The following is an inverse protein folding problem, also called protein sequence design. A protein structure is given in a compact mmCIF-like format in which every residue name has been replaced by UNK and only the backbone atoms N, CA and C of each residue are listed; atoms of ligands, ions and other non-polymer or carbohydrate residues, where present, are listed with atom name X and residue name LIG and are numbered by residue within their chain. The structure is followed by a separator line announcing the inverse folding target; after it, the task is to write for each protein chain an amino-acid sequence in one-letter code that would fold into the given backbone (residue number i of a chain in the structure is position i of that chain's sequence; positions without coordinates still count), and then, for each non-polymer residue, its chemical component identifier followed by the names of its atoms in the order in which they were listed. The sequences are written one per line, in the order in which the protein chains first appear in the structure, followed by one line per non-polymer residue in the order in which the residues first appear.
data_IF_149082258885
#
_entry.id   IF_149082258885
#
_cell.length_a   1.000
_cell.length_b   1.000
_cell.length_c   1.000
_cell.angle_alpha   90.00
_cell.angle_beta   90.00
_cell.angle_gamma   90.00
#
_symmetry.space_group_name_H-M   'P 1'
#
loop_
_entity.id
_entity.type
_entity.pdbx_description
1 polymer ?
#
# COMPACT_ATOMS: atom_id res chain seq x y z
N UNK A 1 25.06 60.51 -29.94
CA UNK A 1 25.89 58.94 -29.84
C UNK A 1 26.21 58.30 -28.67
N UNK A 2 24.69 57.54 -28.75
CA UNK A 2 24.52 56.03 -28.94
C UNK A 2 25.84 55.34 -29.35
N UNK A 3 25.83 54.06 -28.13
CA UNK A 3 25.56 52.96 -28.74
C UNK A 3 25.36 51.88 -27.57
N UNK A 4 23.94 51.32 -27.84
CA UNK A 4 24.27 50.25 -26.92
C UNK A 4 24.54 49.15 -26.93
N UNK A 5 24.79 48.58 -25.44
CA UNK A 5 25.54 46.71 -25.70
C UNK A 5 23.88 46.50 -25.37
N UNK A 6 23.77 44.98 -26.02
CA UNK A 6 22.56 44.11 -25.87
C UNK A 6 22.91 42.82 -24.80
N UNK A 7 22.19 42.52 -24.05
CA UNK A 7 22.26 41.64 -22.43
C UNK A 7 22.89 39.99 -23.88
N UNK A 8 23.93 39.43 -23.34
CA UNK A 8 24.23 38.08 -23.26
C UNK A 8 22.67 37.21 -23.26
N UNK A 9 22.32 36.58 -24.33
CA UNK A 9 21.13 35.61 -24.29
C UNK A 9 22.06 34.13 -24.25
N UNK A 10 22.60 33.44 -23.16
CA UNK A 10 22.72 32.26 -22.96
C UNK A 10 21.56 31.30 -23.03
N UNK A 11 21.98 30.60 -24.78
CA UNK A 11 20.87 29.37 -25.04
C UNK A 11 21.11 28.16 -24.36
N UNK A 12 19.77 28.28 -24.32
CA UNK A 12 19.44 27.19 -23.18
C UNK A 12 19.73 25.48 -24.09
N UNK A 13 20.88 24.41 -23.36
CA UNK A 13 21.13 23.16 -24.02
C UNK A 13 20.25 22.69 -23.29
N UNK A 14 19.19 22.13 -24.64
CA UNK A 14 19.06 20.88 -24.07
C UNK A 14 19.43 19.81 -24.27
N UNK A 15 19.60 19.03 -22.64
CA UNK A 15 20.35 17.89 -22.82
C UNK A 15 19.38 16.79 -22.70
N UNK A 16 19.32 15.97 -23.98
CA UNK A 16 18.07 14.83 -23.77
C UNK A 16 18.97 13.65 -22.96
N UNK A 17 18.25 12.81 -22.47
CA UNK A 17 18.27 11.63 -21.44
C UNK A 17 18.65 10.97 -22.43
N UNK A 18 19.61 10.30 -22.94
CA UNK A 18 19.92 9.19 -23.56
C UNK A 18 19.74 8.10 -22.92
N UNK A 19 18.30 7.13 -22.93
CA UNK A 19 18.12 5.73 -22.20
C UNK A 19 19.39 5.02 -22.71
N UNK A 20 20.10 4.77 -22.10
CA UNK A 20 20.97 3.59 -22.48
C UNK A 20 20.18 2.41 -21.13
N UNK A 21 19.56 1.58 -21.67
CA UNK A 21 18.96 0.24 -21.58
C UNK A 21 19.99 -0.66 -21.48
N UNK A 22 20.71 -0.98 -20.62
CA UNK A 22 21.90 -2.15 -19.62
C UNK A 22 20.83 -3.10 -19.04
N UNK A 23 20.52 -4.09 -19.46
CA UNK A 23 19.48 -5.17 -18.96
C UNK A 23 20.52 -5.71 -17.44
N UNK A 24 19.92 -5.08 -16.62
CA UNK A 24 20.37 -5.48 -15.22
C UNK A 24 20.01 -7.31 -15.18
N UNK A 25 21.05 -8.25 -15.25
CA UNK A 25 21.00 -9.55 -14.46
C UNK A 25 20.36 -9.75 -13.53
N UNK A 26 19.36 -10.27 -13.67
CA UNK A 26 18.66 -10.90 -12.55
C UNK A 26 19.04 -11.95 -12.07
N UNK A 27 19.88 -11.56 -10.64
CA UNK A 27 20.75 -12.68 -9.92
C UNK A 27 19.64 -13.28 -9.38
N UNK A 28 19.11 -14.30 -9.51
CA UNK A 28 17.91 -15.26 -8.90
C UNK A 28 18.82 -15.78 -7.68
N UNK A 29 18.83 -15.48 -6.44
CA UNK A 29 18.38 -16.41 -5.66
C UNK A 29 18.03 -17.23 -5.30
N UNK A 30 17.93 -18.41 -5.04
CA UNK A 30 17.42 -19.56 -4.94
C UNK A 30 16.82 -19.44 -3.48
N UNK A 31 15.41 -19.44 -3.47
CA UNK A 31 14.87 -19.80 -2.22
C UNK A 31 14.96 -21.05 -1.70
N UNK A 32 14.76 -20.94 -0.10
CA UNK A 32 15.18 -21.81 1.04
C UNK A 32 13.83 -23.06 0.57
N UNK A 33 14.51 -24.19 0.69
CA UNK A 33 13.53 -25.30 0.96
C UNK A 33 12.26 -24.88 2.02
N UNK A 34 11.08 -25.27 1.68
CA UNK A 34 10.01 -25.73 2.95
C UNK A 34 10.35 -27.34 3.41
N UNK A 35 10.14 -26.77 4.66
CA UNK A 35 10.65 -28.06 5.50
C UNK A 35 9.41 -29.07 5.57
N UNK A 36 10.37 -29.95 5.12
CA UNK A 36 8.99 -31.29 5.05
C UNK A 36 8.92 -31.98 6.01
N UNK A 37 7.48 -31.49 6.44
CA UNK A 37 6.85 -31.82 7.89
C UNK A 37 5.52 -32.19 8.04
N UNK A 38 4.89 -33.05 7.96
CA UNK A 38 3.78 -33.79 8.19
C UNK A 38 2.72 -33.73 7.24
N UNK A 39 3.16 -35.13 5.81
CA UNK A 39 2.35 -35.83 5.74
C UNK A 39 1.98 -37.16 5.53
N UNK A 40 2.36 -37.54 6.80
CA UNK A 40 1.66 -39.00 6.99
C UNK A 40 0.67 -39.17 7.96
N UNK A 41 -0.20 -38.92 7.12
CA UNK A 41 -1.37 -39.90 8.55
C UNK A 41 -2.53 -40.76 7.21
N UNK A 42 -2.19 -41.90 6.87
CA UNK A 42 -2.58 -42.68 6.22
C UNK A 42 -3.69 -43.09 6.47
N UNK A 43 -4.79 -43.10 5.19
CA UNK A 43 -6.36 -43.32 4.83
C UNK A 43 -6.61 -45.04 4.51
N UNK A 44 -6.79 -45.86 5.23
CA UNK A 44 -7.05 -47.33 4.90
C UNK A 44 -8.35 -47.38 3.77
N UNK A 45 -8.65 -48.22 3.31
CA UNK A 45 -9.53 -47.92 2.17
C UNK A 45 -11.09 -48.48 2.46
N UNK A 46 -12.04 -47.67 2.68
CA UNK A 46 -13.14 -48.05 2.97
C UNK A 46 -14.32 -49.14 2.96
N UNK A 47 -14.37 -49.97 3.49
CA UNK A 47 -15.52 -51.21 2.96
C UNK A 47 -16.88 -50.38 2.88
N UNK A 48 -17.33 -50.05 2.01
CA UNK A 48 -18.92 -50.64 1.81
C UNK A 48 -20.01 -50.81 2.61
N UNK A 49 -20.78 -50.17 3.80
CA UNK A 49 -21.97 -50.58 4.19
C UNK A 49 -22.70 -49.26 4.20
N UNK A 50 -24.45 -49.70 4.81
CA UNK A 50 -25.20 -49.49 3.70
C UNK A 50 -26.14 -48.19 4.02
N UNK A 51 -26.92 -47.70 3.13
CA UNK A 51 -27.86 -46.53 3.18
C UNK A 51 -28.61 -46.44 4.52
N UNK A 52 -27.89 -45.30 5.26
CA UNK A 52 -28.73 -44.39 6.00
C UNK A 52 -29.31 -43.48 6.01
N UNK A 53 -30.95 -43.08 6.10
CA UNK A 53 -31.69 -41.85 5.18
C UNK A 53 -31.29 -40.85 6.63
N UNK A 54 -30.68 -39.66 5.88
CA UNK A 54 -29.67 -38.49 6.17
C UNK A 54 -31.53 -37.42 6.47
N UNK A 55 -31.94 -37.86 7.85
CA UNK A 55 -33.04 -36.66 7.89
C UNK A 55 -31.81 -35.21 7.20
N UNK A 56 -32.36 -34.36 6.38
CA UNK A 56 -32.08 -33.11 6.18
C UNK A 56 -32.74 -32.03 7.05
N UNK A 57 -31.41 -31.37 8.12
CA UNK A 57 -31.98 -30.82 9.08
C UNK A 57 -31.72 -29.56 8.88
N UNK A 58 -32.93 -28.88 8.08
CA UNK A 58 -32.68 -27.67 7.03
C UNK A 58 -32.38 -26.52 7.88
N UNK A 59 -30.85 -26.46 8.47
CA UNK A 59 -30.59 -24.98 9.07
C UNK A 59 -30.89 -23.96 8.48
N UNK A 60 -31.68 -23.18 8.71
CA UNK A 60 -31.93 -21.73 8.09
C UNK A 60 -30.80 -21.14 7.98
N UNK A 61 -30.80 -21.02 6.11
CA UNK A 61 -29.74 -20.07 5.94
C UNK A 61 -29.85 -18.60 6.72
N UNK A 62 -28.55 -18.55 7.31
CA UNK A 62 -28.12 -17.44 8.35
C UNK A 62 -28.14 -16.48 7.14
N UNK A 63 -29.33 -15.08 7.30
CA UNK A 63 -29.36 -14.25 6.14
C UNK A 63 -27.68 -13.60 6.02
N UNK A 64 -27.17 -13.29 5.01
CA UNK A 64 -25.94 -12.48 4.60
C UNK A 64 -25.96 -11.78 5.31
N UNK A 65 -24.81 -11.98 5.95
CA UNK A 65 -24.13 -10.44 6.85
C UNK A 65 -23.97 -9.62 5.60
N UNK A 66 -25.19 -8.86 5.62
CA UNK A 66 -24.77 -7.31 4.87
C UNK A 66 -23.57 -6.70 5.18
N UNK A 67 -22.60 -7.28 4.58
CA UNK A 67 -21.50 -5.73 4.76
C UNK A 67 -21.14 -4.59 4.83
N UNK A 68 -21.71 -3.42 5.70
CA UNK A 68 -22.50 -2.22 5.32
C UNK A 68 -20.76 -2.07 4.05
N UNK A 69 -21.76 -1.42 2.93
CA UNK A 69 -20.83 -0.66 2.02
C UNK A 69 -20.59 0.42 2.47
N UNK A 70 -19.91 0.76 3.72
CA UNK A 70 -19.16 2.38 3.90
C UNK A 70 -18.17 2.70 2.82
N UNK A 71 -18.72 3.55 2.38
CA UNK A 71 -17.64 4.29 0.95
C UNK A 71 -16.30 4.94 1.95
N UNK A 72 -15.80 3.68 2.07
CA UNK A 72 -14.32 4.03 2.59
C UNK A 72 -13.69 5.02 2.32
N UNK A 73 -13.83 6.19 0.91
CA UNK A 73 -12.87 6.63 0.15
C UNK A 73 -13.51 8.18 0.27
N UNK A 74 -14.87 8.27 1.00
CA UNK A 74 -15.43 9.29 1.66
C UNK A 74 -14.68 9.72 3.06
N UNK A 75 -14.49 8.42 3.77
CA UNK A 75 -14.56 8.95 5.16
C UNK A 75 -12.85 9.86 5.65
N UNK A 76 -13.40 11.18 6.48
CA UNK A 76 -12.70 12.16 6.55
C UNK A 76 -11.42 11.84 6.98
N UNK A 77 -10.96 10.50 7.50
CA UNK A 77 -9.19 10.70 7.97
C UNK A 77 -8.53 10.31 6.62
N UNK A 78 -9.14 10.24 5.64
CA UNK A 78 -8.47 9.83 4.27
C UNK A 78 -8.03 11.16 3.92
N UNK A 79 -8.65 12.37 4.00
CA UNK A 79 -8.41 13.49 3.61
C UNK A 79 -7.75 14.65 4.16
N UNK A 80 -7.12 14.13 5.58
CA UNK A 80 -6.11 14.96 6.29
C UNK A 80 -5.11 15.71 5.35
N UNK A 81 -4.53 16.77 6.12
CA UNK A 81 -3.65 17.26 5.45
C UNK A 81 -3.03 18.34 6.62
N UNK A 82 -1.94 18.45 6.25
CA UNK A 82 -0.96 19.50 7.90
C UNK A 82 -0.09 20.15 6.58
N UNK A 83 0.13 21.49 6.70
CA UNK A 83 0.91 21.98 6.44
C UNK A 83 2.29 22.19 6.37
N UNK A 84 2.94 22.29 5.42
CA UNK A 84 5.04 21.54 5.50
C UNK A 84 5.06 23.25 4.82
N UNK A 85 5.59 23.80 6.22
CA UNK A 85 6.24 25.56 5.93
C UNK A 85 7.82 25.15 5.81
N UNK A 86 8.22 25.22 4.56
CA UNK A 86 10.18 24.85 3.96
C UNK A 86 10.70 25.97 4.68
N UNK A 87 11.89 26.15 5.21
CA UNK A 87 12.76 26.93 5.11
C UNK A 87 13.38 27.38 3.41
N UNK A 88 13.80 28.83 3.85
CA UNK A 88 14.29 29.70 2.97
C UNK A 88 15.27 29.07 1.92
N UNK A 89 16.21 28.09 2.65
CA UNK A 89 17.10 27.24 1.85
C UNK A 89 17.01 25.72 1.39
N UNK A 90 15.75 25.47 1.55
CA UNK A 90 15.21 23.72 1.52
C UNK A 90 14.61 23.98 -0.67
N UNK A 91 15.25 22.47 -1.01
CA UNK A 91 14.65 22.50 -1.59
C UNK A 91 13.31 22.20 -1.99
N UNK A 92 12.14 22.04 -1.27
CA UNK A 92 10.62 21.66 -1.14
C UNK A 92 10.48 23.16 -0.86
N UNK A 93 9.44 23.58 -1.63
CA UNK A 93 8.30 24.78 -1.12
C UNK A 93 7.28 24.34 -0.16
N UNK A 94 7.00 25.76 0.27
CA UNK A 94 5.63 25.37 1.44
C UNK A 94 4.80 24.85 0.95
N UNK A 95 4.24 23.81 1.08
CA UNK A 95 2.94 23.05 0.12
C UNK A 95 2.05 22.13 1.52
N UNK A 96 0.80 22.13 1.34
CA UNK A 96 0.01 21.11 1.71
C UNK A 96 0.76 19.49 1.97
N UNK A 97 0.31 18.95 2.98
CA UNK A 97 0.88 17.25 2.68
C UNK A 97 -0.77 16.61 2.94
N UNK A 98 -0.96 15.66 1.58
CA UNK A 98 -2.38 15.09 3.03
C UNK A 98 -1.62 13.33 3.36
N UNK A 99 -2.59 13.25 4.34
CA UNK A 99 -2.26 12.15 5.03
C UNK A 99 -3.10 11.64 5.36
N UNK A 100 -3.15 10.21 5.93
CA UNK A 100 -4.47 9.16 6.11
C UNK A 100 -3.33 8.30 7.75
N UNK A 101 -4.96 7.81 8.19
CA UNK A 101 -4.22 7.58 9.51
C UNK A 101 -5.39 5.81 9.74
N UNK A 102 -4.61 4.89 10.05
CA UNK A 102 -5.19 3.23 9.46
C UNK A 102 -4.74 2.70 11.05
N UNK A 103 -6.10 1.64 11.74
CA UNK A 103 -5.84 1.62 12.81
C UNK A 103 -6.30 2.07 14.01
N UNK A 104 -5.98 1.66 14.91
CA UNK A 104 -6.67 1.99 16.52
C UNK A 104 -5.87 3.20 16.88
N UNK A 105 -6.62 4.17 17.79
CA UNK A 105 -6.03 5.70 18.25
C UNK A 105 -4.94 5.38 18.83
N UNK A 106 -5.18 4.92 19.55
CA UNK A 106 -3.90 3.90 21.08
C UNK A 106 -2.62 3.20 20.65
N UNK A 107 -2.77 2.54 19.13
CA UNK A 107 -2.06 1.39 18.26
C UNK A 107 -0.78 2.03 18.65
N UNK A 108 -0.13 1.18 18.07
CA UNK A 108 1.83 1.42 18.56
C UNK A 108 2.23 2.45 17.02
N UNK A 109 2.82 3.43 16.88
CA UNK A 109 2.47 4.37 15.81
C UNK A 109 4.08 4.16 15.00
N UNK A 110 3.28 3.82 13.92
CA UNK A 110 4.21 3.31 12.61
C UNK A 110 4.09 4.16 11.87
N UNK A 111 5.27 4.43 11.18
CA UNK A 111 5.30 5.50 9.93
C UNK A 111 5.38 4.64 8.49
N UNK A 112 4.71 5.00 7.53
CA UNK A 112 4.53 4.48 6.21
C UNK A 112 5.05 5.00 5.20
N UNK A 113 6.22 5.42 4.26
CA UNK A 113 6.61 5.91 3.42
C UNK A 113 6.27 5.40 2.22
N UNK A 114 5.58 5.70 1.60
CA UNK A 114 5.28 5.07 -0.29
C UNK A 114 6.82 5.08 -0.99
N UNK A 115 6.71 4.41 -1.68
CA UNK A 115 7.52 4.93 -2.69
C UNK A 115 6.74 5.49 -4.16
N UNK A 116 7.68 5.53 -5.30
CA UNK A 116 6.80 6.45 -6.36
C UNK A 116 5.70 6.13 -6.68
N UNK A 117 4.76 6.80 -6.84
CA UNK A 117 3.51 6.45 -7.25
C UNK A 117 2.59 6.11 -6.36
N UNK A 118 3.12 5.91 -5.07
CA UNK A 118 2.63 5.40 -4.02
C UNK A 118 1.52 6.06 -3.44
N UNK A 119 0.09 5.90 -2.74
CA UNK A 119 -0.45 7.08 -2.50
C UNK A 119 -1.01 6.29 -0.95
N UNK A 120 -1.48 7.65 -0.33
CA UNK A 120 -2.32 7.46 1.03
C UNK A 120 -2.89 6.09 0.97
N UNK A 121 -3.69 6.47 0.17
CA UNK A 121 -5.20 5.64 0.12
C UNK A 121 -4.87 3.87 0.06
N UNK A 122 -3.47 3.45 -0.33
CA UNK A 122 -3.04 2.35 -0.71
C UNK A 122 -3.02 1.41 0.69
N UNK A 123 -3.07 2.20 2.12
CA UNK A 123 -2.89 1.94 3.70
C UNK A 123 -4.48 1.19 3.58
N UNK A 124 -5.80 1.45 2.85
CA UNK A 124 -6.74 1.01 3.05
C UNK A 124 -6.83 -0.71 3.17
N UNK A 125 -6.00 -1.15 2.12
CA UNK A 125 -6.02 -2.75 2.38
C UNK A 125 -4.87 -3.20 3.24
N UNK A 126 -4.13 -2.27 4.39
CA UNK A 126 -4.35 -2.67 5.58
C UNK A 126 -4.74 -2.60 6.92
N UNK A 127 -5.84 -1.93 6.90
CA UNK A 127 -6.31 -1.39 7.79
C UNK A 127 -6.97 -2.57 9.31
N UNK A 128 -7.48 -3.42 8.26
CA UNK A 128 -7.38 -4.94 9.59
C UNK A 128 -6.43 -4.96 9.74
N UNK A 129 -5.29 -5.44 9.12
CA UNK A 129 -3.94 -5.74 9.65
C UNK A 129 -3.81 -4.87 10.63
N UNK A 130 -3.55 -3.67 10.92
CA UNK A 130 -3.71 -2.25 11.93
C UNK A 130 -4.15 -2.84 13.10
N UNK A 131 -5.73 -2.89 12.92
CA UNK A 131 -6.18 -2.88 14.21
C UNK A 131 -5.78 -4.54 14.77
N UNK A 132 -6.18 -6.00 13.89
CA UNK A 132 -4.98 -7.16 14.67
C UNK A 132 -3.82 -6.84 15.09
N UNK A 133 -2.88 -6.15 14.93
CA UNK A 133 -1.31 -6.29 15.40
C UNK A 133 -1.57 -4.79 16.14
N UNK A 134 -2.23 -4.02 16.59
CA UNK A 134 -2.38 -3.20 17.50
C UNK A 134 -1.78 -1.73 16.59
N UNK A 135 -1.65 -1.72 15.21
CA UNK A 135 -0.51 -0.60 14.71
C UNK A 135 -1.27 0.39 14.36
N UNK A 136 -0.69 1.93 15.03
CA UNK A 136 -1.48 3.03 14.47
C UNK A 136 -0.46 3.67 13.02
N UNK A 137 -1.10 3.18 12.00
CA UNK A 137 -0.13 3.24 10.67
C UNK A 137 -0.52 5.02 10.19
N UNK A 138 0.38 5.82 9.73
CA UNK A 138 0.49 7.56 10.04
C UNK A 138 0.97 7.12 8.31
N UNK A 139 0.34 7.61 7.47
CA UNK A 139 0.64 7.31 6.00
C UNK A 139 0.72 8.83 5.62
N UNK A 140 1.76 9.65 5.60
CA UNK A 140 1.76 10.99 4.78
C UNK A 140 2.31 10.47 3.45
N UNK A 141 1.88 11.61 2.50
CA UNK A 141 1.88 11.55 1.24
C UNK A 141 3.08 12.00 0.81
N UNK A 142 4.26 11.63 -0.10
CA UNK A 142 5.50 12.07 -0.74
C UNK A 142 4.94 13.82 -1.19
N UNK A 143 6.20 14.48 -1.08
CA UNK A 143 5.89 15.77 -1.80
C UNK A 143 6.71 15.31 -3.45
N UNK A 144 6.03 16.43 -4.19
CA UNK A 144 6.50 16.02 -5.13
C UNK A 144 5.75 15.07 -6.32
#
# INVERSE_FOLDING_TARGET
MELNRPPARLQGTRSTPTSSRNPLRQQTVPLPPLPKRQQSILSPPVKARPKTHIAINTRAASAPTLVPRVNVLRESRLHQTFQYNANSTGRLRSHRVGYAVYGPIHGHPVFVIGGYGCTRMVGIMFEELAFRYGLRMIWPERPG
#
